data_IF_982195652150
#
_entry.id   IF_982195652150
#
_cell.length_a   1.000
_cell.length_b   1.000
_cell.length_c   1.000
_cell.angle_alpha   90.00
_cell.angle_beta   90.00
_cell.angle_gamma   90.00
#
_symmetry.space_group_name_H-M   'P 1'
#
loop_
_entity.id
_entity.type
_entity.pdbx_description
1 polymer ?
#
# COMPACT_ATOMS: atom_id res chain seq x y z
N UNK A 1 -12.96 -2.74 12.09
CA UNK A 1 -12.00 -2.03 11.32
C UNK A 1 -11.35 -2.40 10.55
N UNK A 2 -11.22 -1.19 9.87
CA UNK A 2 -10.25 -1.77 8.44
C UNK A 2 -8.53 -2.22 8.46
N UNK A 3 -8.39 -3.06 7.97
CA UNK A 3 -7.55 -3.46 7.89
C UNK A 3 -6.15 -3.15 6.63
N UNK A 4 -4.83 -2.94 7.07
CA UNK A 4 -4.02 -2.45 5.92
C UNK A 4 -2.98 -3.33 6.01
N UNK A 5 -3.00 -3.53 4.94
CA UNK A 5 -1.20 -4.59 4.40
C UNK A 5 -0.44 -3.57 3.91
N UNK A 6 1.03 -3.47 4.83
CA UNK A 6 2.01 -2.42 4.33
C UNK A 6 2.84 -3.42 3.46
N UNK A 7 3.51 -2.98 2.20
CA UNK A 7 4.61 -4.11 1.42
C UNK A 7 5.67 -3.42 1.68
N UNK A 8 6.57 -3.67 1.55
CA UNK A 8 8.19 -2.70 2.06
C UNK A 8 9.19 -3.22 2.30
N UNK A 9 10.47 -3.30 1.80
CA UNK A 9 11.73 -4.64 2.13
C UNK A 9 12.26 -3.38 3.32
N UNK A 10 12.01 -2.27 4.04
CA UNK A 10 12.65 -1.48 4.91
C UNK A 10 11.72 -0.85 5.88
N UNK A 11 12.22 -2.47 7.32
CA UNK A 11 11.59 -2.55 8.11
C UNK A 11 11.34 -1.33 9.00
N UNK A 12 12.42 -0.43 8.74
CA UNK A 12 12.45 1.23 9.46
C UNK A 12 11.08 1.44 8.55
N UNK A 13 10.62 1.76 7.41
CA UNK A 13 9.93 2.67 6.58
C UNK A 13 8.35 1.73 7.32
N UNK A 14 8.41 0.32 7.23
CA UNK A 14 7.39 -0.28 7.89
C UNK A 14 6.76 -0.03 9.19
N UNK A 15 7.92 0.19 9.93
CA UNK A 15 7.27 0.62 11.18
C UNK A 15 7.01 1.96 11.20
N UNK A 16 7.23 3.23 10.71
CA UNK A 16 7.13 4.05 10.25
C UNK A 16 5.53 4.05 9.78
N UNK A 17 5.07 3.84 9.21
CA UNK A 17 4.05 3.67 8.05
C UNK A 17 2.85 2.92 9.12
N UNK A 18 3.04 2.08 10.25
CA UNK A 18 2.51 0.90 11.45
C UNK A 18 1.97 1.97 12.31
N UNK A 19 2.95 2.94 12.67
CA UNK A 19 2.79 3.90 13.50
C UNK A 19 1.84 4.91 13.28
N UNK A 20 1.47 5.28 12.35
CA UNK A 20 0.99 6.19 11.75
C UNK A 20 -0.52 5.38 11.50
N UNK A 21 -1.11 4.65 10.96
CA UNK A 21 -1.64 3.49 10.83
C UNK A 21 -2.41 3.18 12.31
N UNK A 22 -1.57 2.41 13.08
CA UNK A 22 -2.24 2.12 14.44
C UNK A 22 -2.70 3.02 15.21
N UNK A 23 -2.32 4.23 15.34
CA UNK A 23 -2.59 5.29 16.53
C UNK A 23 -3.86 6.01 15.60
N UNK A 24 -4.04 5.66 14.45
CA UNK A 24 -5.53 6.26 13.56
C UNK A 24 -6.81 5.14 13.80
N UNK A 25 -6.16 3.78 14.17
CA UNK A 25 -7.55 2.49 14.67
C UNK A 25 -7.29 1.42 13.56
N UNK A 26 -6.41 1.88 12.79
CA UNK A 26 -6.49 0.57 11.63
C UNK A 26 -5.50 -0.52 12.24
N UNK A 27 -6.33 -1.86 11.31
CA UNK A 27 -5.24 -2.90 11.89
C UNK A 27 -4.08 -3.31 11.00
N UNK A 28 -3.05 -2.98 11.43
CA UNK A 28 -1.95 -3.38 9.92
C UNK A 28 -0.78 -4.76 10.10
N UNK A 29 -0.74 -5.06 9.01
CA UNK A 29 0.04 -6.47 8.53
C UNK A 29 1.33 -5.93 7.45
N UNK A 30 2.11 -6.64 7.55
CA UNK A 30 3.28 -6.09 7.26
C UNK A 30 3.30 -7.35 6.14
N UNK A 31 4.26 -6.96 5.17
CA UNK A 31 5.28 -8.00 4.02
C UNK A 31 6.36 -7.10 3.51
N UNK A 32 7.49 -8.07 3.71
CA UNK A 32 8.80 -7.42 3.19
C UNK A 32 8.67 -7.36 1.35
N UNK A 33 7.89 -7.97 0.70
CA UNK A 33 8.21 -8.28 -0.72
C UNK A 33 6.68 -8.90 -1.20
N UNK A 34 6.73 -8.72 -2.30
CA UNK A 34 5.59 -8.44 -3.36
C UNK A 34 4.97 -10.07 -3.27
N UNK A 35 6.08 -11.32 -3.28
CA UNK A 35 5.32 -12.55 -3.33
C UNK A 35 5.09 -12.78 -1.60
N UNK A 36 5.42 -12.71 -0.61
CA UNK A 36 4.87 -12.71 0.91
C UNK A 36 3.62 -11.88 0.76
N UNK A 37 3.29 -10.51 0.08
CA UNK A 37 1.84 -10.18 0.18
C UNK A 37 0.84 -10.90 -0.49
N UNK A 38 1.41 -11.33 -1.66
CA UNK A 38 0.59 -12.25 -2.57
C UNK A 38 -0.12 -13.55 -1.58
N UNK A 39 0.73 -13.59 -0.96
CA UNK A 39 0.06 -15.18 -0.01
C UNK A 39 -0.64 -14.71 1.42
N UNK A 40 -0.22 -13.43 2.04
CA UNK A 40 -1.08 -12.83 2.89
C UNK A 40 -2.75 -12.85 2.35
N UNK A 41 -2.59 -12.12 1.26
CA UNK A 41 -3.89 -11.46 0.90
C UNK A 41 -4.76 -12.79 -0.19
N UNK A 42 -4.22 -13.97 -0.27
CA UNK A 42 -4.76 -15.37 -0.46
C UNK A 42 -5.94 -15.62 1.15
N UNK A 43 -4.72 -15.60 2.32
CA UNK A 43 -5.46 -16.12 3.50
C UNK A 43 -6.74 -15.15 4.55
N UNK A 44 -6.96 -13.70 4.13
CA UNK A 44 -7.39 -12.53 4.33
C UNK A 44 -7.15 -11.83 3.24
N UNK A 45 -8.98 -10.84 3.56
CA UNK A 45 -9.49 -9.63 2.77
C UNK A 45 -8.32 -8.53 3.59
N UNK A 46 -7.84 -7.48 3.09
CA UNK A 46 -7.66 -6.06 3.32
C UNK A 46 -8.51 -4.80 2.54
N UNK A 47 -8.33 -3.81 3.58
CA UNK A 47 -9.66 -3.00 2.89
C UNK A 47 -8.56 -1.87 2.03
N UNK A 48 -7.04 -1.90 2.22
CA UNK A 48 -6.18 -0.89 1.59
C UNK A 48 -4.95 -1.19 1.69
N UNK A 49 -4.11 -1.06 0.84
CA UNK A 49 -2.73 -1.69 0.52
C UNK A 49 -2.04 -0.51 0.47
N UNK A 50 -0.01 -0.62 1.03
CA UNK A 50 0.42 0.74 0.91
C UNK A 50 1.73 -0.23 0.27
N UNK A 51 2.33 0.16 -1.06
CA UNK A 51 3.23 -0.87 -1.12
C UNK A 51 4.28 0.32 -2.29
N UNK A 52 5.33 0.10 -1.77
CA UNK A 52 6.49 0.62 -2.17
C UNK A 52 7.05 -0.26 -3.60
N UNK A 53 7.98 0.38 -4.56
CA UNK A 53 7.90 0.29 -6.12
C UNK A 53 9.50 -0.98 -5.90
N UNK A 54 10.57 -0.71 -5.04
CA UNK A 54 11.17 -1.36 -5.42
C UNK A 54 11.74 -2.58 -4.16
N UNK A 55 11.20 -3.60 -4.16
CA UNK A 55 11.85 -4.64 -3.47
C UNK A 55 12.27 -6.13 -4.40
N UNK A 56 13.01 -6.83 -3.48
CA UNK A 56 13.61 -8.29 -4.04
C UNK A 56 11.98 -9.25 -4.29
N UNK A 57 12.81 -10.02 -5.40
CA UNK A 57 11.71 -11.15 -5.87
C UNK A 57 10.60 -10.52 -6.82
N UNK A 58 9.81 -9.93 -6.58
CA UNK A 58 8.75 -9.75 -6.90
C UNK A 58 8.36 -7.73 -6.08
N UNK A 59 8.72 -6.55 -7.02
CA UNK A 59 8.48 -5.43 -7.31
C UNK A 59 7.05 -5.02 -6.72
N UNK A 60 6.82 -3.98 -6.79
CA UNK A 60 5.59 -2.93 -6.26
C UNK A 60 4.80 -2.88 -7.62
N UNK A 61 4.65 -2.71 -8.76
CA UNK A 61 4.35 -2.71 -10.04
C UNK A 61 3.98 -4.53 -10.14
N UNK A 62 5.35 -4.80 -10.08
CA UNK A 62 4.06 -6.39 -10.63
C UNK A 62 3.65 -7.32 -9.38
N UNK A 63 3.61 -6.77 -8.29
CA UNK A 63 2.92 -7.18 -6.99
C UNK A 63 1.23 -6.74 -7.27
N UNK A 64 0.77 -5.15 -7.86
CA UNK A 64 0.25 -4.90 -8.31
C UNK A 64 -1.13 -5.31 -9.07
N UNK A 65 -0.17 -5.80 -10.25
CA UNK A 65 -0.58 -6.17 -11.58
C UNK A 65 -1.34 -7.76 -11.15
N UNK A 66 -0.49 -8.30 -10.17
CA UNK A 66 -0.82 -9.91 -9.75
C UNK A 66 -2.29 -9.43 -8.54
N UNK A 67 -2.07 -8.70 -7.73
CA UNK A 67 -3.42 -8.18 -7.00
C UNK A 67 -4.43 -8.34 -7.75
N UNK A 68 -4.54 -7.44 -9.01
CA UNK A 68 -6.11 -6.98 -9.66
C UNK A 68 -6.31 -8.33 -10.51
N UNK A 69 -5.60 -9.36 -10.79
CA UNK A 69 -5.71 -10.46 -11.18
C UNK A 69 -6.53 -11.51 -10.41
N UNK A 70 -5.93 -11.43 -9.06
CA UNK A 70 -6.34 -12.35 -8.14
C UNK A 70 -8.12 -12.47 -7.77
N UNK A 71 -8.59 -13.95 -7.79
CA UNK A 71 -10.40 -13.56 -7.44
C UNK A 71 -10.06 -13.39 -6.02
N UNK A 72 -9.87 -12.06 -5.44
CA UNK A 72 -10.04 -11.73 -3.79
C UNK A 72 -11.16 -10.38 -3.69
N UNK A 73 -11.44 -9.87 -2.58
CA UNK A 73 -11.89 -8.37 -2.44
C UNK A 73 -11.42 -7.18 -3.18
N UNK A 74 -11.26 -6.83 -3.98
CA UNK A 74 -10.32 -5.61 -3.81
C UNK A 74 -10.28 -4.49 -3.59
N UNK A 75 -9.37 -3.83 -3.05
CA UNK A 75 -9.22 -2.52 -2.16
C UNK A 75 -8.34 -1.44 -3.05
N UNK A 76 -8.36 -0.54 -2.43
CA UNK A 76 -6.94 0.70 -2.98
C UNK A 76 -6.31 0.20 -1.78
N UNK A 77 -5.21 1.06 -3.24
CA UNK A 77 -3.95 0.63 -3.10
C UNK A 77 -3.14 1.97 -3.26
N UNK A 78 -1.92 2.52 -2.18
CA UNK A 78 -1.53 3.83 -2.68
C UNK A 78 0.07 3.15 -2.50
N UNK A 79 0.63 3.69 -3.83
CA UNK A 79 1.80 3.17 -4.37
C UNK A 79 3.40 4.52 -3.82
N UNK A 80 4.24 4.24 -2.98
CA UNK A 80 5.31 5.09 -2.39
C UNK A 80 6.53 4.85 -3.24
N UNK A 81 7.13 5.68 -3.51
CA UNK A 81 8.27 5.50 -3.35
C UNK A 81 9.28 7.20 -3.69
N UNK A 82 10.65 6.73 -3.49
CA UNK A 82 11.48 7.75 -3.31
C UNK A 82 11.44 8.78 -4.79
N UNK A 83 11.12 8.04 -5.67
CA UNK A 83 11.23 8.53 -7.78
C UNK A 83 10.20 9.26 -7.81
N UNK A 84 10.42 10.96 -8.18
CA UNK A 84 9.45 11.57 -8.58
C UNK A 84 9.15 11.60 -9.93
N UNK A 85 9.60 10.73 -10.69
CA UNK A 85 9.77 11.07 -12.23
C UNK A 85 8.06 10.92 -13.15
N UNK A 86 7.18 11.61 -13.63
CA UNK A 86 5.98 11.26 -14.24
C UNK A 86 5.80 9.91 -14.84
N UNK A 87 7.22 9.28 -15.20
CA UNK A 87 6.88 7.90 -15.92
C UNK A 87 6.64 6.93 -14.75
N UNK A 88 7.24 7.05 -13.59
CA UNK A 88 7.10 6.39 -12.55
C UNK A 88 5.54 5.97 -11.74
N UNK A 89 5.17 7.30 -12.12
CA UNK A 89 3.55 7.63 -11.43
C UNK A 89 2.64 7.54 -12.71
N UNK A 90 3.17 7.18 -13.93
CA UNK A 90 1.91 6.73 -14.88
C UNK A 90 1.94 5.04 -14.72
N UNK A 91 3.15 4.13 -14.44
CA UNK A 91 3.38 3.12 -14.34
C UNK A 91 2.95 2.31 -13.24
N UNK A 92 2.58 3.71 -12.08
CA UNK A 92 1.85 3.10 -10.63
C UNK A 92 0.34 2.62 -11.32
N UNK A 93 0.12 3.51 -11.88
CA UNK A 93 -1.35 3.88 -12.33
C UNK A 93 -1.51 2.93 -13.61
N UNK A 94 -1.46 2.04 -14.27
CA UNK A 94 -0.76 1.49 -15.10
C UNK A 94 -1.08 -0.10 -14.67
N UNK A 95 -0.51 -0.61 -13.66
CA UNK A 95 -0.26 -1.40 -12.60
C UNK A 95 -1.35 -1.69 -11.34
N UNK A 96 -2.36 -0.61 -11.02
CA UNK A 96 -3.21 -1.17 -10.33
C UNK A 96 -3.28 0.21 -9.25
N UNK A 97 -2.25 1.20 -9.15
CA UNK A 97 -2.62 2.08 -8.02
C UNK A 97 -3.56 2.98 -8.21
N UNK A 98 -4.09 3.30 -6.96
CA UNK A 98 -4.95 4.32 -6.65
C UNK A 98 -4.55 5.72 -6.60
N UNK A 99 -3.15 5.49 -6.26
CA UNK A 99 -2.51 7.25 -5.48
C UNK A 99 -1.28 6.72 -5.65
N UNK A 100 -0.34 7.94 -5.64
CA UNK A 100 1.01 7.75 -5.88
C UNK A 100 1.57 8.84 -5.10
N UNK A 101 2.12 8.25 -4.08
CA UNK A 101 3.34 9.34 -3.62
C UNK A 101 4.78 9.60 -3.13
N UNK A 102 5.00 10.35 -3.00
CA UNK A 102 6.41 10.57 -2.61
C UNK A 102 7.18 10.40 -1.47
N UNK A 103 8.15 9.68 -0.92
CA UNK A 103 8.62 9.32 0.17
C UNK A 103 9.37 10.76 0.98
N UNK A 104 9.35 10.81 2.12
CA UNK A 104 8.63 10.75 3.23
C UNK A 104 7.19 10.79 3.24
N UNK A 105 6.15 10.13 3.45
CA UNK A 105 4.65 10.51 3.64
C UNK A 105 4.63 10.35 4.68
N UNK A 106 4.06 12.10 4.55
CA UNK A 106 3.60 12.85 5.86
C UNK A 106 2.42 11.86 6.61
N UNK A 107 2.10 12.13 7.71
CA UNK A 107 1.18 11.09 8.51
C UNK A 107 -0.54 11.35 8.37
N UNK A 108 0.07 12.94 7.90
CA UNK A 108 -1.76 13.91 7.54
C UNK A 108 -1.79 13.46 5.94
N UNK A 109 -1.12 13.52 5.21
CA UNK A 109 -1.26 12.82 3.69
C UNK A 109 -1.72 11.66 3.77
N UNK A 110 -1.31 10.57 4.32
CA UNK A 110 -1.03 9.37 4.39
C UNK A 110 -2.64 8.81 5.17
N UNK A 111 -3.19 9.28 6.04
CA UNK A 111 -4.34 8.96 6.84
C UNK A 111 -5.78 9.62 6.07
N UNK A 112 -5.49 11.19 5.40
CA UNK A 112 -6.56 11.63 4.23
C UNK A 112 -7.01 11.08 3.83
N UNK A 113 -5.83 10.19 2.65
CA UNK A 113 -5.86 9.56 1.62
C UNK A 113 -6.73 8.06 1.82
N UNK A 114 -6.42 7.75 2.79
CA UNK A 114 -7.15 6.02 3.25
C UNK A 114 -8.56 6.52 4.12
N UNK A 115 -8.66 7.45 4.42
CA UNK A 115 -10.15 8.40 5.09
C UNK A 115 -10.70 8.51 3.60
N UNK A 116 -10.03 9.22 2.74
CA UNK A 116 -11.37 9.69 0.99
C UNK A 116 -11.39 8.13 0.86
N UNK A 117 -10.39 7.16 0.33
CA UNK A 117 -10.86 6.23 -0.67
C UNK A 117 -11.18 5.02 -0.02
N UNK A 118 -11.79 5.09 1.69
CA UNK A 118 -12.01 3.91 2.61
C UNK A 118 -13.52 4.57 2.39
N UNK A 119 -13.87 5.62 2.03
CA UNK A 119 -15.15 6.43 2.18
C UNK A 119 -15.49 7.02 3.84
N UNK A 120 -14.92 7.00 4.31
CA UNK A 120 -14.82 6.88 5.82
C UNK A 120 -15.03 8.81 6.55
N UNK A 121 -15.73 9.16 7.23
CA UNK A 121 -15.98 10.30 7.84
C UNK A 121 -14.68 11.23 8.06
N UNK A 122 -14.84 12.15 7.80
CA UNK A 122 -13.34 13.42 8.72
C UNK A 122 -13.95 13.58 9.28
N UNK A 123 -12.98 13.30 10.22
CA UNK A 123 -13.29 13.97 12.05
C UNK A 123 -12.66 14.99 12.59
#
# INVERSE_FOLDING_TARGET
MKRVLIVDDAATVRMYHRGILESAGYIVEEAWNGIEALEKILNAPFDFYIVDINMPRLDGYGFLRELRQQVVPQAPAIMVSTEAAAMDEAAAYRAGANAYLIKPVLPLQLLSFLSLMLGEASQ
#
